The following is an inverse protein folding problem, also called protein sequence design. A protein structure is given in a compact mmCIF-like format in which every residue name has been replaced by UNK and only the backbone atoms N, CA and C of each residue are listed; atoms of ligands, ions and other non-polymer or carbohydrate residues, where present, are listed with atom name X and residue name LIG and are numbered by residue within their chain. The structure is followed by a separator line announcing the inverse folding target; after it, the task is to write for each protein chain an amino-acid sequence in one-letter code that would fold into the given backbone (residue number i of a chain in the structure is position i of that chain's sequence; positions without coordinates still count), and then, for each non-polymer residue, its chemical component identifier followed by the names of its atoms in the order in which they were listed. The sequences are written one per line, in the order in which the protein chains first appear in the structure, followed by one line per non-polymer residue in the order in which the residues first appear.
data_IF_315738796235
#
_entry.id   IF_315738796235
#
_cell.length_a   1.000
_cell.length_b   1.000
_cell.length_c   1.000
_cell.angle_alpha   90.00
_cell.angle_beta   90.00
_cell.angle_gamma   90.00
#
_symmetry.space_group_name_H-M   'P 1'
#
loop_
_entity.id
_entity.type
_entity.pdbx_description
1 polymer ?
#
# COMPACT_ATOMS: atom_id res chain seq x y z
N UNK A 1 40.34 29.93 55.28
CA UNK A 1 40.98 29.64 54.19
C UNK A 1 40.97 28.21 54.06
N UNK A 2 40.12 27.27 52.66
CA UNK A 2 40.59 25.85 52.08
C UNK A 2 39.63 25.84 51.21
N UNK A 3 39.20 25.64 50.18
CA UNK A 3 38.54 25.38 49.35
C UNK A 3 37.12 24.35 49.35
N UNK A 4 36.03 24.93 49.05
CA UNK A 4 34.98 24.23 47.94
C UNK A 4 35.32 23.02 47.53
N UNK A 5 34.98 21.88 47.32
CA UNK A 5 34.95 21.09 45.78
C UNK A 5 33.91 21.63 45.34
N UNK A 6 33.78 21.88 43.89
CA UNK A 6 32.93 21.98 42.86
C UNK A 6 32.26 20.66 42.68
N UNK A 7 30.84 20.66 42.27
CA UNK A 7 30.71 19.36 41.35
C UNK A 7 31.12 18.16 41.01
N UNK A 8 30.64 17.24 40.50
CA UNK A 8 29.88 17.01 39.06
C UNK A 8 28.51 16.83 38.90
N UNK A 9 27.78 17.23 37.95
CA UNK A 9 26.71 17.13 37.92
C UNK A 9 26.44 16.06 37.55
N UNK A 10 25.52 15.34 37.65
CA UNK A 10 24.96 13.79 37.43
C UNK A 10 23.74 13.81 35.88
N UNK A 11 24.69 14.42 34.96
CA UNK A 11 23.88 14.90 33.96
C UNK A 11 24.01 13.34 33.38
N UNK A 12 22.63 12.55 33.80
CA UNK A 12 22.66 11.29 32.71
C UNK A 12 21.38 10.45 32.89
N UNK A 13 20.82 10.37 31.98
CA UNK A 13 19.80 9.68 31.65
C UNK A 13 17.79 10.45 31.85
N UNK A 14 18.29 11.46 30.92
CA UNK A 14 17.06 11.73 29.93
C UNK A 14 16.82 10.93 29.22
N UNK A 15 15.53 10.27 28.53
CA UNK A 15 15.35 9.11 27.76
C UNK A 15 16.17 9.82 26.60
N UNK A 16 16.70 9.27 25.78
CA UNK A 16 17.16 9.14 24.24
C UNK A 16 16.29 9.90 23.81
N UNK A 17 16.78 11.57 23.68
CA UNK A 17 16.40 12.60 22.56
C UNK A 17 16.23 12.08 21.48
N UNK A 18 14.95 11.38 20.80
CA UNK A 18 15.09 10.98 19.81
C UNK A 18 14.96 12.40 18.82
N UNK A 19 16.17 12.61 17.79
CA UNK A 19 16.31 13.97 17.12
C UNK A 19 15.30 13.92 16.47
N UNK A 20 15.30 14.93 15.88
CA UNK A 20 13.74 15.32 14.98
C UNK A 20 14.14 14.37 13.68
N UNK A 21 13.32 13.18 13.97
CA UNK A 21 13.02 11.76 12.92
C UNK A 21 12.54 13.16 11.89
N UNK A 22 13.44 12.73 10.67
CA UNK A 22 13.35 13.35 9.58
C UNK A 22 11.43 12.94 9.27
N UNK A 23 10.93 14.00 9.39
CA UNK A 23 9.00 13.84 10.02
C UNK A 23 8.68 12.79 8.29
N UNK A 24 8.34 11.62 8.68
CA UNK A 24 8.32 11.00 7.62
C UNK A 24 6.97 11.28 7.39
N UNK A 25 6.38 12.87 6.84
CA UNK A 25 5.08 13.53 6.52
C UNK A 25 4.39 13.20 4.81
N UNK A 26 3.32 13.80 4.35
CA UNK A 26 3.28 14.00 3.31
C UNK A 26 3.68 15.29 2.80
N UNK A 27 4.18 15.10 1.65
CA UNK A 27 4.80 15.72 0.63
C UNK A 27 4.22 16.49 -0.30
N UNK A 28 4.42 17.30 -1.20
CA UNK A 28 4.03 18.11 -2.31
C UNK A 28 4.42 16.58 -3.35
N UNK A 29 5.49 16.47 -3.36
CA UNK A 29 5.90 15.56 -4.39
C UNK A 29 5.49 13.94 -4.35
N UNK A 30 4.92 13.41 -2.66
CA UNK A 30 4.38 12.36 -2.71
C UNK A 30 3.36 12.34 -3.22
N UNK A 31 2.48 13.80 -3.17
CA UNK A 31 0.90 13.98 -3.46
C UNK A 31 0.83 13.82 -4.98
N UNK A 32 2.20 14.10 -5.95
CA UNK A 32 1.94 14.15 -7.28
C UNK A 32 2.44 13.21 -7.74
N UNK A 33 3.41 12.06 -6.82
CA UNK A 33 3.26 10.66 -7.37
C UNK A 33 2.29 9.59 -7.09
N UNK A 34 1.10 10.25 -5.96
CA UNK A 34 -0.40 9.76 -5.72
C UNK A 34 -1.01 9.91 -6.54
N UNK A 35 -1.06 10.94 -7.10
CA UNK A 35 -2.26 11.59 -8.46
C UNK A 35 -1.60 10.93 -10.07
N UNK A 36 -0.34 10.92 -9.83
CA UNK A 36 0.38 10.23 -11.04
C UNK A 36 0.08 8.40 -10.68
N UNK A 37 0.67 8.02 -9.83
CA UNK A 37 0.05 6.40 -9.97
C UNK A 37 -1.19 6.38 -9.96
N UNK A 38 -2.53 6.73 -9.35
CA UNK A 38 -4.33 6.61 -9.59
C UNK A 38 -4.05 7.26 -11.44
N UNK A 39 -3.27 8.00 -11.64
CA UNK A 39 -3.87 8.59 -13.53
C UNK A 39 -3.45 7.31 -14.20
N UNK A 40 -2.23 6.67 -14.24
CA UNK A 40 -1.44 5.15 -14.64
C UNK A 40 -2.35 4.28 -14.35
N UNK A 41 -3.09 4.10 -12.61
CA UNK A 41 -4.12 3.37 -12.49
C UNK A 41 -5.69 3.00 -13.23
N UNK A 42 -5.91 4.40 -13.81
CA UNK A 42 -7.33 4.87 -14.44
C UNK A 42 -7.19 4.15 -16.13
N UNK A 43 -5.85 4.73 -16.40
CA UNK A 43 -5.65 4.79 -17.78
C UNK A 43 -5.30 2.97 -18.34
N UNK A 44 -4.62 2.68 -17.33
CA UNK A 44 -4.12 0.94 -18.09
C UNK A 44 -5.12 0.34 -17.38
N UNK A 45 -5.54 0.32 -15.94
CA UNK A 45 -6.10 -1.27 -15.00
C UNK A 45 -7.80 -0.70 -15.28
N UNK A 46 -8.82 0.06 -15.41
CA UNK A 46 -9.75 0.29 -16.27
C UNK A 46 -10.46 -0.46 -17.27
N UNK A 47 -11.35 -1.33 -16.68
CA UNK A 47 -11.32 -2.53 -18.05
C UNK A 47 -12.03 -1.98 -18.73
N UNK A 48 -11.80 -1.80 -20.15
CA UNK A 48 -12.11 -1.27 -21.63
C UNK A 48 -13.76 -2.27 -21.71
N UNK A 49 -15.19 -1.86 -21.75
CA UNK A 49 -15.93 -2.76 -22.27
C UNK A 49 -15.64 -3.53 -23.43
N UNK A 50 -15.32 -4.71 -23.49
CA UNK A 50 -15.23 -5.09 -24.43
C UNK A 50 -16.37 -6.37 -24.66
N UNK A 51 -17.40 -5.78 -25.48
CA UNK A 51 -18.67 -7.06 -25.83
C UNK A 51 -18.07 -8.20 -26.30
N UNK A 52 -18.50 -8.86 -24.86
CA UNK A 52 -18.46 -10.35 -25.62
C UNK A 52 -17.99 -11.11 -24.60
N UNK A 53 -17.10 -10.32 -23.57
CA UNK A 53 -16.25 -11.33 -22.24
C UNK A 53 -16.20 -10.91 -21.14
N UNK A 54 -16.42 -9.43 -20.76
CA UNK A 54 -17.10 -9.00 -19.35
C UNK A 54 -18.01 -9.94 -19.13
N UNK A 55 -18.97 -10.88 -19.50
CA UNK A 55 -20.21 -11.21 -19.19
C UNK A 55 -20.27 -12.38 -18.17
N UNK A 56 -18.69 -12.62 -17.92
CA UNK A 56 -18.78 -13.82 -17.14
C UNK A 56 -18.35 -13.38 -15.81
N UNK A 57 -17.83 -11.98 -15.28
CA UNK A 57 -17.49 -11.51 -13.88
C UNK A 57 -18.87 -10.59 -14.19
N UNK A 58 -19.69 -10.46 -13.73
CA UNK A 58 -20.53 -9.25 -13.69
C UNK A 58 -19.65 -8.10 -12.81
N UNK A 59 -18.76 -7.95 -13.19
CA UNK A 59 -17.96 -6.56 -12.65
C UNK A 59 -18.66 -5.03 -12.79
N UNK A 60 -19.59 -4.97 -12.20
CA UNK A 60 -20.06 -3.30 -12.41
C UNK A 60 -19.10 -2.72 -12.58
N UNK A 61 -19.17 -1.36 -13.61
CA UNK A 61 -18.17 -0.72 -14.10
C UNK A 61 -17.34 0.23 -13.03
N UNK A 62 -17.92 0.75 -11.90
CA UNK A 62 -17.81 1.24 -10.76
C UNK A 62 -16.57 -0.10 -9.95
N UNK A 63 -16.84 -0.61 -9.97
CA UNK A 63 -15.97 -1.80 -9.82
C UNK A 63 -14.71 -2.19 -10.12
N UNK A 64 -14.86 -2.19 -11.38
CA UNK A 64 -12.98 -1.91 -12.13
C UNK A 64 -12.52 -0.77 -11.99
N UNK A 65 -13.01 0.74 -12.25
CA UNK A 65 -12.92 1.76 -11.85
C UNK A 65 -12.25 1.55 -10.20
N UNK A 66 -12.83 1.11 -9.23
CA UNK A 66 -12.07 1.35 -8.08
C UNK A 66 -11.06 0.28 -7.97
N UNK A 67 -11.01 -0.68 -8.46
CA UNK A 67 -9.81 -1.73 -8.15
C UNK A 67 -9.08 -0.76 -9.14
N UNK A 68 -9.14 -0.48 -10.18
CA UNK A 68 -8.69 0.40 -11.20
C UNK A 68 -7.16 1.48 -10.07
N UNK A 69 -8.33 2.33 -9.18
CA UNK A 69 -8.06 3.41 -8.66
C UNK A 69 -6.89 3.10 -7.64
N UNK A 70 -7.41 1.93 -6.83
CA UNK A 70 -6.44 1.16 -5.86
C UNK A 70 -5.25 0.68 -6.05
N UNK A 71 -4.76 0.23 -7.47
CA UNK A 71 -3.99 -0.24 -8.16
C UNK A 71 -2.95 1.19 -8.70
N UNK A 72 -3.78 2.17 -9.16
CA UNK A 72 -3.07 3.37 -9.17
C UNK A 72 -2.18 3.87 -7.85
N UNK A 73 -2.66 3.77 -6.89
CA UNK A 73 -2.86 4.39 -5.56
C UNK A 73 -0.98 3.33 -5.09
N UNK A 74 -1.34 1.98 -5.60
CA UNK A 74 -0.07 1.08 -5.30
C UNK A 74 0.94 1.36 -6.02
N UNK A 75 1.04 1.54 -7.25
CA UNK A 75 2.09 1.91 -7.66
C UNK A 75 3.18 3.07 -6.84
N UNK A 76 3.12 3.88 -6.76
CA UNK A 76 3.74 4.57 -6.27
C UNK A 76 4.33 3.89 -4.60
N UNK A 77 3.84 2.71 -4.28
CA UNK A 77 4.17 2.77 -2.79
C UNK A 77 5.68 2.00 -2.54
N UNK A 78 6.09 1.29 -3.25
CA UNK A 78 7.89 0.61 -3.57
C UNK A 78 8.42 1.69 -3.41
N UNK A 79 8.65 2.99 -4.31
CA UNK A 79 9.14 4.06 -3.99
C UNK A 79 9.34 4.69 -2.70
N UNK A 80 8.09 4.98 -1.99
CA UNK A 80 7.80 5.61 -0.36
C UNK A 80 8.47 4.74 0.08
N UNK A 81 8.35 3.58 0.42
CA UNK A 81 8.79 2.57 0.95
C UNK A 81 10.37 2.57 1.19
N UNK A 82 10.98 2.54 -0.43
CA UNK A 82 12.46 1.73 -0.72
C UNK A 82 13.23 3.71 -0.47
N UNK A 83 12.69 4.40 -0.54
CA UNK A 83 12.90 6.50 -0.24
C UNK A 83 13.18 6.46 0.83
N UNK A 84 12.58 5.97 1.66
CA UNK A 84 12.83 6.00 3.26
C UNK A 84 13.97 5.21 3.26
N UNK A 85 13.94 4.23 3.55
CA UNK A 85 14.99 2.98 3.54
C UNK A 85 16.54 3.47 3.31
N UNK A 86 16.67 4.41 2.11
CA UNK A 86 17.80 5.00 1.57
C UNK A 86 18.03 6.28 2.02
N UNK A 87 16.87 7.29 2.89
CA UNK A 87 17.24 7.95 3.57
C UNK A 87 17.55 8.05 5.54
N UNK A 88 17.51 6.52 5.05
CA UNK A 88 17.96 6.28 6.83
C UNK A 88 16.71 6.01 7.61
N UNK A 89 15.45 6.23 7.35
CA UNK A 89 14.60 6.41 8.15
C UNK A 89 13.83 5.01 8.59
N UNK A 90 13.15 5.14 9.72
CA UNK A 90 12.87 3.54 11.02
C UNK A 90 12.76 2.74 10.13
N UNK A 91 13.24 1.20 10.71
CA UNK A 91 12.74 0.22 9.96
C UNK A 91 11.67 -0.46 9.37
N UNK A 92 11.27 -0.81 8.41
CA UNK A 92 10.09 -1.24 7.46
C UNK A 92 9.27 -1.75 8.23
N UNK A 93 7.93 -1.10 9.14
CA UNK A 93 6.65 -1.40 9.70
C UNK A 93 5.98 -2.33 9.18
N UNK A 94 5.57 -2.91 9.57
CA UNK A 94 4.23 -3.59 8.76
C UNK A 94 3.80 -3.34 7.73
N UNK A 95 2.69 -1.60 7.89
CA UNK A 95 1.86 -1.13 6.87
C UNK A 95 2.91 -0.90 5.47
N UNK A 96 4.33 -0.70 5.91
CA UNK A 96 5.34 -0.68 4.95
C UNK A 96 5.81 -1.78 4.05
N UNK A 97 5.70 -2.91 4.85
CA UNK A 97 5.82 -4.05 4.13
C UNK A 97 4.32 -4.42 3.27
N UNK A 98 3.49 -4.30 3.53
CA UNK A 98 2.49 -4.42 2.22
C UNK A 98 1.84 -3.23 1.66
N UNK A 99 2.14 -2.44 1.85
CA UNK A 99 2.60 -1.17 0.81
C UNK A 99 3.46 -1.46 -0.44
N UNK A 100 4.53 -2.24 0.05
CA UNK A 100 5.47 -2.41 -0.99
C UNK A 100 5.20 -4.02 -1.39
N UNK A 101 4.76 -4.48 -0.96
CA UNK A 101 3.97 -6.22 -1.18
C UNK A 101 2.82 -5.62 -2.53
N UNK A 102 2.27 -5.02 -2.29
CA UNK A 102 0.87 -4.48 -3.20
C UNK A 102 1.38 -3.78 -4.26
N UNK A 103 2.59 -2.43 -4.28
CA UNK A 103 2.24 -1.38 -5.06
C UNK A 103 3.71 -2.83 -5.31
N UNK A 104 4.66 -3.53 -5.54
CA UNK A 104 5.18 -4.11 -6.15
C UNK A 104 4.38 -5.26 -6.89
N UNK A 105 3.67 -6.01 -7.07
CA UNK A 105 2.01 -6.75 -7.81
C UNK A 105 1.93 -6.08 -8.69
N UNK A 106 1.86 -4.27 -8.04
CA UNK A 106 1.12 -3.57 -9.39
C UNK A 106 1.95 -3.14 -10.24
N UNK A 107 3.40 -3.08 -9.76
CA UNK A 107 4.27 -2.70 -10.97
C UNK A 107 4.76 -4.14 -11.91
N UNK A 108 4.73 -5.18 -11.55
CA UNK A 108 4.56 -6.01 -12.05
C UNK A 108 3.71 -6.68 -12.93
N UNK A 109 2.54 -6.06 -12.57
CA UNK A 109 1.17 -6.33 -13.49
C UNK A 109 1.17 -5.36 -14.76
N UNK A 110 2.14 -4.32 -14.74
CA UNK A 110 2.05 -3.27 -15.73
C UNK A 110 2.60 -3.37 -16.88
N UNK A 111 3.40 -4.45 -17.08
CA UNK A 111 3.71 -4.90 -18.43
C UNK A 111 2.54 -5.69 -18.98
N UNK A 112 2.08 -7.07 -18.46
CA UNK A 112 0.82 -8.10 -19.21
C UNK A 112 -0.47 -7.09 -18.95
N UNK A 113 -0.70 -5.94 -18.62
CA UNK A 113 -1.65 -5.05 -18.73
C UNK A 113 -1.44 -4.41 -19.55
N UNK A 114 -0.15 -3.36 -20.29
CA UNK A 114 -0.08 -2.74 -21.15
C UNK A 114 0.24 -3.63 -22.50
N UNK A 115 0.41 -4.78 -22.43
CA UNK A 115 0.29 -5.92 -23.58
C UNK A 115 -1.10 -6.12 -23.76
N UNK A 116 -2.05 -6.34 -22.87
CA UNK A 116 -3.29 -6.34 -22.89
C UNK A 116 -3.57 -4.85 -23.91
N UNK A 117 -3.66 -4.11 -23.19
CA UNK A 117 -4.57 -3.09 -23.73
C UNK A 117 -4.19 -2.40 -25.44
N UNK A 118 -2.14 -3.12 -25.59
CA UNK A 118 -2.37 -1.88 -26.92
C UNK A 118 -1.75 -3.39 -27.94
N UNK A 119 -1.57 -4.40 -27.63
CA UNK A 119 -1.19 -5.26 -28.20
C UNK A 119 -2.37 -6.88 -28.11
N UNK A 120 -3.72 -6.32 -27.63
CA UNK A 120 -4.60 -7.68 -27.63
C UNK A 120 -4.53 -8.99 -27.22
N UNK A 121 -3.59 -8.91 -26.68
CA UNK A 121 -3.23 -10.45 -26.70
C UNK A 121 -3.87 -10.79 -25.04
N UNK A 122 -4.53 -12.29 -24.76
CA UNK A 122 -5.32 -12.18 -23.84
C UNK A 122 -4.34 -13.22 -22.85
N UNK A 123 -4.13 -13.10 -21.44
CA UNK A 123 -3.47 -14.36 -20.84
C UNK A 123 -3.23 -13.49 -19.56
N UNK A 124 -3.35 -14.53 -18.53
CA UNK A 124 -2.95 -14.31 -16.90
C UNK A 124 -2.97 -13.11 -15.68
N UNK A 125 -3.46 -11.95 -16.59
CA UNK A 125 -3.76 -10.18 -15.63
C UNK A 125 -5.15 -10.68 -15.03
N UNK A 126 -6.08 -11.08 -15.27
CA UNK A 126 -7.36 -11.27 -15.00
C UNK A 126 -6.62 -12.21 -13.68
N UNK A 127 -6.15 -13.56 -13.66
CA UNK A 127 -6.37 -13.72 -11.93
C UNK A 127 -5.19 -13.59 -11.24
N UNK A 128 -3.82 -13.11 -11.59
CA UNK A 128 -3.36 -12.72 -10.85
C UNK A 128 -4.00 -11.09 -10.28
N UNK A 129 -4.83 -10.00 -10.53
CA UNK A 129 -5.56 -9.15 -10.54
C UNK A 129 -6.37 -9.06 -9.67
N UNK A 130 -7.71 -10.42 -10.28
CA UNK A 130 -8.78 -10.82 -9.17
C UNK A 130 -8.75 -11.65 -8.27
N UNK A 131 -7.89 -12.57 -7.98
CA UNK A 131 -7.50 -13.77 -7.11
C UNK A 131 -6.09 -13.22 -6.38
N UNK A 132 -5.25 -13.46 -6.92
CA UNK A 132 -3.59 -13.34 -5.88
C UNK A 132 -3.65 -12.14 -5.40
N UNK A 133 -3.49 -10.93 -5.77
CA UNK A 133 -4.26 -9.60 -4.86
C UNK A 133 -4.92 -9.33 -4.02
N UNK A 134 -6.17 -9.91 -3.96
CA UNK A 134 -7.11 -9.91 -3.09
C UNK A 134 -7.01 -10.47 -1.79
N UNK A 135 -6.21 -12.02 -2.37
CA UNK A 135 -5.79 -13.14 -1.17
C UNK A 135 -5.00 -12.47 -0.29
N UNK A 136 -3.88 -12.42 -0.70
CA UNK A 136 -2.49 -11.52 -0.40
C UNK A 136 -2.95 -10.49 0.94
N UNK A 137 -3.82 -9.27 0.55
CA UNK A 137 -4.39 -8.72 1.26
C UNK A 137 -5.40 -9.28 2.08
N UNK A 138 -5.89 -10.04 2.15
CA UNK A 138 -6.70 -10.70 3.20
C UNK A 138 -5.79 -10.97 4.22
N UNK A 139 -5.07 -12.23 4.00
CA UNK A 139 -4.27 -12.76 4.68
C UNK A 139 -3.99 -11.86 5.60
N UNK A 140 -2.92 -10.44 4.74
CA UNK A 140 -2.44 -9.80 5.77
C UNK A 140 -2.92 -9.11 6.47
N UNK A 141 -4.04 -8.48 6.08
CA UNK A 141 -5.09 -7.43 6.80
C UNK A 141 -5.73 -8.50 8.25
N UNK A 142 -5.71 -9.82 7.52
CA UNK A 142 -5.81 -10.69 9.19
C UNK A 142 -4.98 -10.97 10.19
N UNK A 143 -4.04 -10.79 9.48
CA UNK A 143 -2.68 -10.65 10.55
C UNK A 143 -2.54 -9.70 11.36
N UNK A 144 -2.81 -8.38 10.28
CA UNK A 144 -2.40 -6.83 11.10
C UNK A 144 -3.87 -6.26 12.09
N UNK A 145 -5.01 -7.56 11.74
CA UNK A 145 -6.20 -7.51 12.64
C UNK A 145 -6.02 -7.91 14.09
N UNK A 146 -5.54 -9.31 13.56
CA UNK A 146 -5.27 -10.67 14.86
C UNK A 146 -4.24 -9.92 15.81
N UNK A 147 -3.30 -9.05 15.43
CA UNK A 147 -2.05 -8.79 16.03
C UNK A 147 -2.02 -7.17 16.82
N UNK A 148 -3.57 -6.69 16.73
CA UNK A 148 -3.73 -5.58 17.35
C UNK A 148 -3.20 -4.06 16.48
N UNK A 149 -2.40 -4.47 15.82
CA UNK A 149 -1.70 -3.62 14.81
C UNK A 149 -2.35 -2.34 14.24
N UNK A 150 -3.92 -2.99 13.40
CA UNK A 150 -4.45 -1.89 12.76
C UNK A 150 -4.91 -0.74 13.48
N UNK A 151 -5.47 -0.67 14.73
CA UNK A 151 -6.22 -0.03 15.03
C UNK A 151 -5.08 1.11 16.31
N UNK A 152 -4.46 0.51 17.08
CA UNK A 152 -2.89 1.05 17.65
C UNK A 152 -2.16 2.35 16.76
N UNK A 153 -1.86 1.43 15.81
CA UNK A 153 -0.86 2.24 14.55
C UNK A 153 -1.20 3.03 13.59
N UNK A 154 -2.66 2.97 13.39
CA UNK A 154 -3.27 3.82 11.92
C UNK A 154 -3.70 4.98 12.60
N UNK A 155 -3.95 5.31 13.97
CA UNK A 155 -4.39 6.27 14.87
C UNK A 155 -3.25 7.18 15.97
N UNK A 156 -2.30 6.06 15.87
CA UNK A 156 -1.34 6.80 16.42
C UNK A 156 -0.36 8.00 15.90
N UNK A 157 -0.36 8.88 16.79
CA UNK A 157 0.67 10.69 16.31
C UNK A 157 1.68 10.49 15.81
N UNK A 158 2.39 9.30 16.13
CA UNK A 158 3.74 9.14 16.52
C UNK A 158 4.31 7.85 15.16
N UNK A 159 3.15 7.26 14.32
CA UNK A 159 3.23 6.18 13.15
C UNK A 159 3.72 6.92 11.86
N UNK A 160 4.75 6.72 11.38
CA UNK A 160 5.16 7.40 10.18
C UNK A 160 4.23 6.88 9.37
N UNK A 161 4.14 8.26 8.14
CA UNK A 161 2.96 8.36 6.95
C UNK A 161 2.88 7.26 6.04
N UNK A 162 3.80 6.71 5.59
CA UNK A 162 3.92 5.20 5.04
C UNK A 162 3.32 3.97 5.73
N UNK A 163 3.80 3.76 6.82
CA UNK A 163 3.11 3.37 7.46
C UNK A 163 1.67 3.11 8.04
N UNK A 164 0.88 4.10 8.10
CA UNK A 164 -0.03 4.59 7.91
C UNK A 164 -0.85 4.61 6.52
N UNK A 165 -0.14 4.62 5.80
CA UNK A 165 -0.48 4.46 4.16
C UNK A 165 -1.05 3.32 3.97
N UNK A 166 0.01 2.47 4.31
CA UNK A 166 0.15 0.60 4.04
C UNK A 166 -1.08 0.38 5.04
N UNK A 167 -1.45 0.68 5.84
CA UNK A 167 -2.87 0.40 6.24
C UNK A 167 -4.16 0.82 5.67
N UNK A 168 -3.95 2.07 5.70
CA UNK A 168 -4.75 2.32 4.33
C UNK A 168 -5.31 1.25 3.24
N UNK A 169 -4.46 1.51 2.59
CA UNK A 169 -4.32 0.29 1.74
C UNK A 169 -4.92 -1.02 1.52
N UNK A 170 -4.37 -1.74 3.10
CA UNK A 170 -5.26 -2.49 3.34
C UNK A 170 -6.72 -2.24 3.58
N UNK A 171 -6.82 -1.90 4.68
CA UNK A 171 -8.34 -1.58 5.01
C UNK A 171 -8.98 -1.46 3.22
N UNK A 172 -8.66 -0.54 2.65
CA UNK A 172 -9.38 -0.53 1.27
C UNK A 172 -9.21 -1.70 0.25
N UNK A 173 -8.00 -2.44 0.37
CA UNK A 173 -8.47 -3.41 -0.54
C UNK A 173 -9.00 -4.96 0.28
N UNK A 174 -8.88 -4.88 0.99
CA UNK A 174 -9.16 -6.13 1.68
C UNK A 174 -10.81 -6.46 1.49
N UNK A 175 -11.83 -5.32 1.93
CA UNK A 175 -13.57 -5.51 1.38
C UNK A 175 -13.14 -6.03 0.01
N UNK A 176 -12.91 -5.39 -1.12
CA UNK A 176 -12.36 -5.14 -2.44
C UNK A 176 -12.24 -6.84 -2.63
N UNK A 177 -11.49 -7.24 -2.34
CA UNK A 177 -11.17 -8.36 -2.39
C UNK A 177 -11.58 -9.55 -2.26
N UNK A 178 -11.91 -9.02 -0.68
CA UNK A 178 -13.07 -10.77 -0.30
C UNK A 178 -14.26 -10.35 -1.37
N UNK A 179 -14.81 -9.29 -1.62
CA UNK A 179 -15.56 -9.28 -2.69
C UNK A 179 -15.40 -10.02 -4.43
N UNK A 180 -13.68 -9.81 -4.47
CA UNK A 180 -13.81 -10.45 -5.89
C UNK A 180 -13.69 -11.92 -5.35
N UNK A 181 -12.97 -12.18 -4.47
CA UNK A 181 -13.01 -13.83 -4.28
C UNK A 181 -14.55 -14.44 -4.18
N UNK A 182 -15.61 -13.81 -3.68
CA UNK A 182 -16.78 -14.34 -3.55
C UNK A 182 -17.48 -14.55 -4.78
N UNK A 183 -16.80 -13.32 -5.57
CA UNK A 183 -17.71 -12.94 -6.78
C UNK A 183 -17.16 -14.36 -7.79
N UNK A 184 -15.56 -14.26 -8.23
CA UNK A 184 -14.78 -15.49 -8.45
C UNK A 184 -15.88 -17.02 -8.04
N UNK A 185 -15.61 -17.24 -6.77
CA UNK A 185 -16.36 -18.12 -6.75
C UNK A 185 -17.78 -18.68 -6.81
N UNK A 186 -18.58 -17.62 -6.88
CA UNK A 186 -19.63 -17.55 -7.57
C UNK A 186 -20.04 -18.07 -8.95
N UNK A 187 -19.20 -17.30 -9.86
CA UNK A 187 -18.77 -17.95 -11.44
C UNK A 187 -18.05 -18.96 -11.74
N UNK A 188 -17.24 -19.36 -10.29
CA UNK A 188 -16.78 -20.95 -10.49
C UNK A 188 -17.93 -22.31 -10.51
N UNK A 189 -18.53 -22.36 -9.47
CA UNK A 189 -19.30 -22.85 -8.51
C UNK A 189 -20.59 -23.18 -8.88
#
# INVERSE_FOLDING_TARGET
MAAEPETPETDRDGPPREGPLARDSLTIRRLLLLTAGLAIGLGLFTPERQEGRLIRLNLDATLGLFSAAMLGLALPAPLFVLGQRLAKGPAIGPGGLYALTIGLGALLMLPPVAMHRFAGKPGAVIVCLFYVMPLVSLWYFLAAAITGHLGRKLFARSTAWTERYGFLLAVLWTPLGVWLLIQFYMDSF
#
